data_IF_764323499996
#
_entry.id   IF_764323499996
#
_cell.length_a   1.000
_cell.length_b   1.000
_cell.length_c   1.000
_cell.angle_alpha   90.00
_cell.angle_beta   90.00
_cell.angle_gamma   90.00
#
_symmetry.space_group_name_H-M   'P 1'
#
loop_
_entity.id
_entity.type
_entity.pdbx_description
1 polymer ?
#
# COMPACT_ATOMS: atom_id res chain seq x y z
N UNK A 1 14.01 4.29 29.76
CA UNK A 1 14.53 5.00 29.07
C UNK A 1 13.46 4.62 27.85
N UNK A 2 12.53 6.60 28.40
CA UNK A 2 11.75 6.77 27.10
C UNK A 2 12.46 6.11 25.71
N UNK A 3 11.21 5.33 24.72
CA UNK A 3 11.27 5.50 23.61
C UNK A 3 10.04 5.25 23.06
N UNK A 4 8.74 5.03 23.73
CA UNK A 4 7.47 5.07 23.44
C UNK A 4 6.59 5.72 22.73
N UNK A 5 7.02 7.40 22.52
CA UNK A 5 6.36 8.54 22.69
C UNK A 5 6.66 9.15 20.93
N UNK A 6 6.35 8.05 20.14
CA UNK A 6 7.78 8.81 18.68
C UNK A 6 7.11 8.27 17.62
N UNK A 7 5.87 7.59 17.45
CA UNK A 7 5.26 7.22 15.84
C UNK A 7 3.21 7.24 16.33
N UNK A 8 3.21 8.60 16.12
CA UNK A 8 1.89 8.77 15.96
C UNK A 8 1.01 8.31 14.89
N UNK A 9 2.49 8.65 13.71
CA UNK A 9 1.78 7.97 12.24
C UNK A 9 3.63 7.21 11.63
N UNK A 10 2.91 6.75 11.02
CA UNK A 10 3.71 5.94 9.50
C UNK A 10 4.11 6.37 8.25
N UNK A 11 5.14 6.41 7.54
CA UNK A 11 4.67 6.22 6.20
C UNK A 11 4.14 5.03 5.96
N UNK A 12 3.52 4.91 4.51
CA UNK A 12 2.65 3.52 4.01
C UNK A 12 2.46 3.92 2.57
N UNK A 13 2.84 3.06 1.76
CA UNK A 13 2.88 2.82 0.39
C UNK A 13 0.97 2.71 0.34
N UNK A 14 0.34 3.37 0.14
CA UNK A 14 -1.42 3.02 -0.39
C UNK A 14 -1.83 3.28 -1.42
N UNK A 15 -2.87 2.13 -2.22
CA UNK A 15 -3.91 2.03 -3.35
C UNK A 15 -5.13 2.78 -2.51
N UNK A 16 -5.34 3.79 -3.77
CA UNK A 16 -6.71 4.00 -3.22
C UNK A 16 -7.82 3.73 -5.02
N UNK A 17 -9.02 3.09 -4.71
CA UNK A 17 -10.14 3.08 -5.55
C UNK A 17 -11.00 4.02 -5.49
N UNK A 18 -10.74 4.94 -6.32
CA UNK A 18 -11.01 5.99 -6.29
C UNK A 18 -10.73 6.10 -7.86
N UNK A 19 -12.51 5.94 -8.42
CA UNK A 19 -12.54 6.50 -9.86
C UNK A 19 -11.70 7.13 -10.97
N UNK A 20 -12.11 8.56 -10.26
CA UNK A 20 -11.26 9.70 -10.99
C UNK A 20 -9.62 9.34 -10.96
N UNK A 21 -8.71 9.00 -9.61
CA UNK A 21 -7.59 8.60 -10.00
C UNK A 21 -7.07 7.72 -10.65
N UNK A 22 -7.90 6.66 -10.49
CA UNK A 22 -7.55 4.97 -11.88
C UNK A 22 -7.28 5.78 -13.29
N UNK A 23 -9.03 6.12 -13.53
CA UNK A 23 -9.01 7.07 -14.75
C UNK A 23 -7.50 7.92 -15.41
N UNK A 24 -7.33 8.88 -13.95
CA UNK A 24 -6.26 9.92 -14.82
C UNK A 24 -5.00 8.71 -14.48
N UNK A 25 -4.57 7.60 -13.56
CA UNK A 25 -3.88 7.00 -14.28
C UNK A 25 -3.44 6.10 -15.56
N UNK A 26 -4.69 6.17 -15.71
CA UNK A 26 -5.12 4.60 -16.88
C UNK A 26 -4.10 5.83 -17.80
N UNK A 27 -4.60 7.09 -18.41
CA UNK A 27 -4.64 7.66 -19.24
C UNK A 27 -3.51 8.19 -19.37
N UNK A 28 -2.46 8.46 -18.59
CA UNK A 28 -1.40 8.77 -18.25
C UNK A 28 -0.12 7.75 -18.44
N UNK A 29 -0.36 6.40 -17.42
CA UNK A 29 0.23 5.72 -17.94
C UNK A 29 0.05 4.96 -19.31
N UNK A 30 -1.05 4.70 -20.39
CA UNK A 30 -0.76 4.41 -21.42
C UNK A 30 -0.33 5.42 -22.47
N UNK A 31 0.32 6.88 -22.27
CA UNK A 31 1.26 7.51 -22.81
C UNK A 31 2.20 7.41 -22.49
N UNK A 32 2.76 7.27 -21.44
CA UNK A 32 4.04 7.07 -20.75
C UNK A 32 3.84 6.24 -19.32
N UNK A 33 4.48 5.08 -19.31
CA UNK A 33 4.37 4.20 -18.20
C UNK A 33 4.35 4.64 -16.76
N UNK A 34 5.64 6.03 -16.78
CA UNK A 34 5.46 6.85 -15.01
C UNK A 34 4.28 7.39 -14.88
N UNK A 35 3.02 7.69 -15.63
CA UNK A 35 2.14 8.07 -15.88
C UNK A 35 1.28 7.06 -14.37
N UNK A 36 1.50 5.87 -14.16
CA UNK A 36 0.49 5.34 -13.44
C UNK A 36 1.24 5.29 -12.03
N UNK A 37 2.25 5.63 -11.55
CA UNK A 37 3.20 6.35 -10.77
C UNK A 37 3.07 7.13 -10.01
N UNK A 38 2.44 8.53 -10.96
CA UNK A 38 2.71 9.65 -10.47
C UNK A 38 1.43 10.89 -9.55
N UNK A 39 2.00 11.55 -9.04
CA UNK A 39 1.50 12.60 -8.05
C UNK A 39 -0.52 12.42 -8.71
N UNK A 40 -1.20 12.38 -7.47
CA UNK A 40 -2.66 12.48 -8.37
C UNK A 40 -3.06 10.85 -8.86
N UNK A 41 -2.51 9.83 -8.86
CA UNK A 41 -2.71 8.31 -9.07
C UNK A 41 -3.15 7.91 -8.06
N UNK A 42 -3.84 6.71 -8.42
CA UNK A 42 -4.35 5.73 -6.65
C UNK A 42 -2.90 5.65 -6.03
N UNK A 43 -1.93 5.32 -6.58
CA UNK A 43 -0.75 5.08 -5.48
C UNK A 43 -0.31 6.62 -5.23
N UNK A 44 0.13 6.60 -3.74
CA UNK A 44 0.48 7.40 -3.29
C UNK A 44 1.22 6.97 -2.16
N UNK A 45 2.79 7.73 -1.23
CA UNK A 45 2.82 7.37 -0.02
C UNK A 45 2.36 8.27 1.16
N UNK A 46 1.37 7.65 1.84
CA UNK A 46 0.42 8.41 3.23
C UNK A 46 1.42 8.54 4.29
N UNK A 47 1.21 9.33 5.41
CA UNK A 47 1.40 9.02 7.03
C UNK A 47 0.04 8.77 7.29
N UNK A 48 0.21 7.14 8.00
CA UNK A 48 -0.92 6.79 8.74
C UNK A 48 -0.73 6.46 10.21
N UNK A 49 -1.60 6.48 10.95
CA UNK A 49 -1.64 6.11 12.01
C UNK A 49 -0.86 4.68 12.31
N UNK A 50 0.00 4.99 13.85
CA UNK A 50 0.99 3.74 14.16
C UNK A 50 0.02 2.14 14.69
N UNK A 51 0.42 0.97 14.01
CA UNK A 51 -0.64 0.12 13.83
C UNK A 51 -0.90 0.11 15.57
N UNK A 52 -2.27 -0.62 15.99
CA UNK A 52 -1.98 -1.24 17.31
C UNK A 52 -2.65 -2.78 17.18
N UNK A 53 -2.15 -3.57 18.21
CA UNK A 53 -2.62 -4.67 18.47
C UNK A 53 -3.81 -5.04 18.25
N UNK A 54 -4.23 -6.01 17.53
CA UNK A 54 -6.17 -6.03 17.92
C UNK A 54 -6.18 -7.77 18.04
N UNK A 55 -5.35 -8.37 18.19
CA UNK A 55 -5.22 -9.94 18.78
C UNK A 55 -4.46 -10.22 19.96
N UNK A 56 -4.21 -11.23 20.60
CA UNK A 56 -3.52 -11.29 21.64
C UNK A 56 -2.42 -12.11 20.96
N UNK A 57 -2.31 -12.91 20.48
CA UNK A 57 -1.03 -13.42 19.55
C UNK A 57 -0.50 -12.82 18.16
N UNK A 58 -0.67 -11.26 17.92
CA UNK A 58 -0.66 -10.52 16.88
C UNK A 58 1.13 -9.87 17.43
N UNK A 59 1.98 -9.57 16.99
CA UNK A 59 3.12 -8.64 17.01
C UNK A 59 2.65 -7.44 16.00
N UNK A 60 3.86 -6.13 16.60
CA UNK A 60 4.24 -5.53 15.37
C UNK A 60 5.52 -5.61 14.95
N UNK A 61 5.78 -5.46 13.43
CA UNK A 61 6.42 -5.78 12.81
C UNK A 61 7.26 -3.91 12.40
N UNK A 62 8.00 -3.50 12.98
CA UNK A 62 8.81 -2.77 11.79
C UNK A 62 9.58 -3.15 10.74
N UNK A 63 8.85 -2.53 9.30
CA UNK A 63 9.36 -3.08 8.20
C UNK A 63 11.00 -2.53 7.98
N UNK A 64 11.70 -3.22 7.80
CA UNK A 64 13.04 -2.67 6.81
C UNK A 64 12.84 -2.67 5.70
N UNK A 65 12.66 -3.68 5.29
CA UNK A 65 12.50 -3.68 3.54
C UNK A 65 10.97 -4.63 3.34
N UNK A 66 10.54 -4.10 2.07
CA UNK A 66 9.35 -5.08 1.30
C UNK A 66 10.07 -5.07 0.07
N UNK A 67 9.58 -6.64 -0.23
CA UNK A 67 9.59 -6.94 -2.09
C UNK A 67 8.41 -6.32 -2.91
N UNK A 68 8.74 -5.97 -3.90
CA UNK A 68 7.89 -5.57 -4.74
C UNK A 68 7.42 -6.85 -6.02
N UNK A 69 6.02 -7.55 -5.72
CA UNK A 69 5.77 -8.60 -6.46
C UNK A 69 5.28 -8.40 -7.66
N UNK A 70 4.97 -9.09 -8.62
CA UNK A 70 3.97 -9.24 -10.06
C UNK A 70 2.80 -9.10 -9.73
N UNK A 71 2.25 -8.69 -8.54
CA UNK A 71 1.02 -8.75 -8.30
C UNK A 71 1.13 -7.07 -7.61
N UNK A 72 2.12 -6.52 -6.82
CA UNK A 72 2.06 -4.94 -6.64
C UNK A 72 1.89 -4.40 -7.81
N UNK A 73 2.71 -5.01 -9.21
CA UNK A 73 3.39 -4.64 -10.21
C UNK A 73 1.76 -4.44 -11.40
N UNK A 74 1.10 -5.41 -11.15
CA UNK A 74 -0.47 -5.64 -11.78
C UNK A 74 -1.68 -4.63 -11.21
N UNK A 75 -1.30 -4.32 -10.08
CA UNK A 75 -1.80 -3.41 -9.56
C UNK A 75 -1.89 -2.05 -10.26
N UNK A 76 -0.38 -1.52 -9.51
CA UNK A 76 0.02 -0.32 -9.60
C UNK A 76 -0.30 -0.13 -11.48
N UNK A 77 -0.07 -1.13 -12.51
CA UNK A 77 -0.40 -0.65 -13.75
C UNK A 77 -1.56 -0.81 -14.47
N UNK A 78 -2.57 -0.82 -13.22
CA UNK A 78 -4.22 -1.34 -13.51
C UNK A 78 -4.59 -2.39 -14.23
N UNK A 79 -3.72 -3.04 -14.18
CA UNK A 79 -3.88 -4.44 -15.42
C UNK A 79 -4.62 -5.59 -14.59
N UNK A 80 -5.47 -5.44 -13.57
CA UNK A 80 -6.03 -6.56 -13.16
C UNK A 80 -7.78 -6.13 -13.70
N UNK A 81 -8.28 -7.41 -13.63
CA UNK A 81 -9.83 -7.43 -14.37
C UNK A 81 -10.87 -6.71 -12.92
N UNK A 82 -11.92 -6.13 -12.89
CA UNK A 82 -12.33 -6.23 -12.10
C UNK A 82 -12.97 -7.29 -11.60
N UNK A 83 -12.91 -8.47 -11.96
CA UNK A 83 -13.63 -9.46 -11.59
C UNK A 83 -12.59 -10.48 -11.16
N UNK A 84 -11.50 -9.71 -10.68
CA UNK A 84 -10.55 -10.58 -10.46
C UNK A 84 -10.48 -11.36 -9.02
N UNK A 85 -10.34 -12.77 -8.73
CA UNK A 85 -10.47 -13.12 -7.31
C UNK A 85 -10.04 -12.53 -5.96
N UNK A 86 -8.54 -12.11 -6.60
CA UNK A 86 -8.05 -11.47 -5.75
C UNK A 86 -8.41 -10.33 -4.72
N UNK A 87 -9.70 -9.91 -5.76
CA UNK A 87 -10.50 -8.44 -4.64
C UNK A 87 -11.30 -8.40 -3.71
N UNK A 88 -11.26 -9.98 -3.73
CA UNK A 88 -12.15 -10.67 -2.19
C UNK A 88 -11.73 -10.61 -1.31
N UNK A 89 -10.05 -10.13 -1.13
CA UNK A 89 -9.06 -10.55 0.37
C UNK A 89 -8.61 -8.94 0.49
N UNK A 90 -8.85 -8.37 -0.17
CA UNK A 90 -8.50 -6.79 -0.14
C UNK A 90 -9.20 -5.51 0.31
N UNK A 91 -8.99 -4.70 1.23
CA UNK A 91 -10.15 -3.91 1.84
C UNK A 91 -9.17 -2.24 0.96
N UNK A 92 -10.13 -1.45 0.21
CA UNK A 92 -9.86 0.08 0.29
C UNK A 92 -9.96 1.23 1.16
N UNK A 93 -9.41 2.11 1.32
CA UNK A 93 -7.77 2.04 0.68
C UNK A 93 -6.69 0.85 1.31
N UNK A 94 -6.15 0.39 0.31
CA UNK A 94 -5.11 -0.76 0.38
C UNK A 94 -3.38 -0.33 1.09
N UNK A 95 -3.15 -0.53 1.61
CA UNK A 95 -2.00 -0.98 2.08
C UNK A 95 -0.73 -1.78 1.71
N UNK A 96 0.17 -1.72 0.15
CA UNK A 96 0.53 -1.92 -0.72
C UNK A 96 2.20 -3.26 0.29
N UNK A 97 2.22 -4.41 -0.52
CA UNK A 97 3.60 -5.12 -0.07
C UNK A 97 2.88 -6.05 0.95
N UNK A 98 2.89 -7.10 0.44
CA UNK A 98 3.06 -8.57 1.12
C UNK A 98 4.53 -9.28 1.39
N UNK A 99 5.21 -8.92 0.78
CA UNK A 99 6.75 -9.76 1.07
C UNK A 99 7.46 -8.70 2.06
N UNK A 100 6.85 -8.08 3.61
CA UNK A 100 8.15 -7.53 4.46
C UNK A 100 8.94 -8.24 5.14
N UNK A 101 10.03 -7.76 5.16
CA UNK A 101 11.53 -8.35 6.46
C UNK A 101 11.37 -7.29 7.37
N UNK A 102 11.62 -7.51 8.21
CA UNK A 102 11.27 -6.62 9.61
C UNK A 102 11.57 -6.99 10.70
N UNK A 103 11.95 -6.00 12.01
CA UNK A 103 12.08 -6.24 13.23
C UNK A 103 10.74 -6.61 14.19
N UNK A 104 10.61 -7.66 15.27
CA UNK A 104 9.59 -7.19 15.93
C UNK A 104 9.42 -5.95 16.78
N UNK A 105 8.48 -5.62 17.40
CA UNK A 105 8.60 -3.98 17.82
C UNK A 105 7.99 -4.25 19.72
N UNK A 106 6.99 -5.31 19.61
CA UNK A 106 5.88 -5.43 20.39
C UNK A 106 4.79 -6.75 19.67
#
# INVERSE_FOLDING_TARGET
>A
MNSKKEKSNIPALMFELKRIKLLKAFIRGKINPKGFWKSGGPVSLKNIPYPKIIAEDWVIVKTVFCGICGSDMTELKLKGSLDNPIRSFISFPQIMGHEPVGIIES
#
